data_IF_762188635284
#
_entry.id   IF_762188635284
#
_cell.length_a   1.000
_cell.length_b   1.000
_cell.length_c   1.000
_cell.angle_alpha   90.00
_cell.angle_beta   90.00
_cell.angle_gamma   90.00
#
_symmetry.space_group_name_H-M   'P 1'
#
loop_
_entity.id
_entity.type
_entity.pdbx_description
1 polymer ?
#
# COMPACT_ATOMS: atom_id res chain seq x y z
N UNK A 1 3.51 21.43 -5.85
CA UNK A 1 2.31 21.06 -6.41
C UNK A 1 1.23 22.12 -6.19
N UNK A 2 1.36 22.57 -4.90
CA UNK A 2 -0.01 23.32 -4.52
C UNK A 2 0.26 24.98 -5.16
N UNK A 3 1.03 25.36 -5.67
CA UNK A 3 1.82 26.66 -6.14
C UNK A 3 1.30 26.72 -7.60
N UNK A 4 0.77 25.01 -8.11
CA UNK A 4 0.52 24.87 -9.74
C UNK A 4 -1.06 24.62 -9.52
N UNK A 5 -1.15 23.79 -9.06
CA UNK A 5 -2.49 22.78 -9.10
C UNK A 5 -3.73 23.54 -7.98
N UNK A 6 -4.38 23.63 -7.92
CA UNK A 6 -5.70 24.20 -7.00
C UNK A 6 -5.77 22.32 -6.62
N UNK A 7 -6.28 22.40 -5.44
CA UNK A 7 -6.30 21.12 -4.46
C UNK A 7 -7.75 21.75 -4.30
N UNK A 8 -8.56 20.09 -4.01
CA UNK A 8 -9.99 20.00 -3.83
C UNK A 8 -9.92 20.56 -2.23
N UNK A 9 -10.87 21.02 -1.34
CA UNK A 9 -10.70 20.77 -0.08
C UNK A 9 -11.28 19.63 0.63
N UNK A 10 -10.15 18.99 1.35
CA UNK A 10 -9.80 17.84 1.82
C UNK A 10 -9.76 16.93 1.10
N UNK A 11 -8.93 16.83 -0.08
CA UNK A 11 -8.20 16.38 -0.92
C UNK A 11 -7.21 15.48 -0.12
N UNK A 12 -7.11 13.93 -0.16
CA UNK A 12 -6.35 13.14 0.20
C UNK A 12 -4.92 13.17 -0.53
N UNK A 13 -3.79 13.20 0.62
CA UNK A 13 -2.44 13.61 0.65
C UNK A 13 -1.90 12.44 1.62
N UNK A 14 -1.91 11.46 0.87
CA UNK A 14 -1.00 9.93 1.26
C UNK A 14 0.66 10.44 1.75
N UNK A 15 1.53 9.70 2.79
CA UNK A 15 2.70 9.21 2.66
C UNK A 15 3.09 7.95 3.01
N UNK A 16 3.63 7.26 2.04
CA UNK A 16 4.07 5.76 2.43
C UNK A 16 4.91 5.82 3.42
N UNK A 17 5.63 5.37 4.44
CA UNK A 17 6.48 5.23 5.22
C UNK A 17 6.88 4.00 5.55
N UNK A 18 8.67 3.70 6.16
CA UNK A 18 8.82 2.37 6.37
C UNK A 18 9.13 2.73 7.43
N UNK A 19 8.81 1.65 8.86
CA UNK A 19 8.67 2.14 10.43
C UNK A 19 10.20 2.57 10.85
N UNK A 20 11.38 1.93 10.26
CA UNK A 20 12.30 2.18 10.67
C UNK A 20 13.23 3.41 9.66
N UNK A 21 12.59 4.29 8.92
CA UNK A 21 12.81 6.09 8.20
C UNK A 21 12.55 7.00 9.28
N UNK A 22 11.13 6.45 10.12
CA UNK A 22 10.77 7.41 10.44
C UNK A 22 11.59 8.52 12.04
N UNK A 23 12.74 7.92 12.24
CA UNK A 23 13.35 8.03 13.64
C UNK A 23 14.23 9.67 13.18
N UNK A 24 14.17 9.66 11.51
CA UNK A 24 14.84 11.12 10.86
C UNK A 24 14.02 12.51 10.75
N UNK A 25 12.66 12.14 10.67
CA UNK A 25 11.94 13.45 10.24
C UNK A 25 10.45 13.04 11.01
N UNK A 26 10.40 14.54 12.20
CA UNK A 26 9.13 14.31 13.23
C UNK A 26 7.63 13.92 12.00
N UNK A 27 6.74 12.89 12.34
CA UNK A 27 5.48 12.96 11.49
C UNK A 27 4.63 14.53 11.50
N UNK A 28 5.30 15.07 12.84
CA UNK A 28 4.48 16.53 13.26
C UNK A 28 4.85 17.50 11.29
N UNK A 29 5.88 17.08 10.97
CA UNK A 29 5.92 18.40 10.06
C UNK A 29 5.42 17.64 8.77
N UNK A 30 5.33 16.21 8.80
CA UNK A 30 4.46 15.82 7.50
C UNK A 30 3.51 16.13 7.49
N UNK A 31 2.56 16.48 8.63
CA UNK A 31 1.20 17.10 9.04
C UNK A 31 1.43 18.44 8.71
N UNK A 32 2.13 19.56 9.17
CA UNK A 32 2.56 20.52 8.83
C UNK A 32 2.74 20.86 7.33
N UNK A 33 3.21 19.72 6.65
CA UNK A 33 3.40 20.01 4.91
C UNK A 33 2.00 20.07 3.85
N UNK A 34 1.10 19.42 5.26
CA UNK A 34 -0.23 19.00 4.38
C UNK A 34 -0.26 17.27 4.20
N UNK A 35 0.55 16.39 4.28
CA UNK A 35 0.34 15.32 4.08
C UNK A 35 -0.69 15.23 5.91
N UNK A 36 -2.05 13.89 5.31
CA UNK A 36 -2.90 13.31 6.59
C UNK A 36 -3.52 12.33 6.61
N UNK A 37 -2.91 11.91 5.81
CA UNK A 37 -3.05 10.20 5.72
C UNK A 37 -1.66 9.92 5.94
N UNK A 38 -1.25 8.67 6.56
CA UNK A 38 -0.16 7.17 6.69
C UNK A 38 -0.36 6.35 6.05
N UNK A 39 0.70 5.52 5.15
CA UNK A 39 0.54 3.84 5.33
C UNK A 39 2.16 3.82 5.91
N UNK A 40 1.87 2.65 6.66
CA UNK A 40 3.14 2.71 7.60
C UNK A 40 3.35 0.55 6.66
N UNK A 41 4.52 0.40 6.12
CA UNK A 41 4.58 -0.74 5.93
C UNK A 41 5.72 -1.52 6.85
N UNK A 42 4.15 -2.06 7.69
CA UNK A 42 5.06 -2.64 8.68
C UNK A 42 5.39 -4.13 8.64
N UNK A 43 4.26 -4.60 7.64
CA UNK A 43 4.59 -6.20 6.69
C UNK A 43 4.01 -7.61 8.07
N UNK A 44 4.76 -7.15 8.85
CA UNK A 44 4.60 -8.06 10.31
C UNK A 44 4.61 -7.67 11.47
N UNK A 45 4.26 -8.12 12.93
CA UNK A 45 5.02 -7.61 14.21
C UNK A 45 5.85 -8.73 14.56
N UNK A 46 6.21 -10.31 14.06
CA UNK A 46 6.75 -10.83 14.26
C UNK A 46 8.41 -10.62 13.70
N UNK A 47 9.69 -11.01 14.25
CA UNK A 47 10.91 -10.42 14.20
C UNK A 47 11.43 -11.47 13.61
N UNK A 48 10.87 -13.03 13.55
CA UNK A 48 11.21 -13.84 12.25
C UNK A 48 11.12 -13.52 10.91
N UNK A 49 9.26 -13.20 10.87
CA UNK A 49 8.82 -13.06 9.60
C UNK A 49 9.58 -11.79 8.74
N UNK A 50 10.15 -10.63 9.49
CA UNK A 50 10.62 -9.42 9.37
C UNK A 50 11.48 -9.84 8.75
N UNK A 51 12.69 -10.56 9.82
CA UNK A 51 14.23 -10.62 8.88
C UNK A 51 13.76 -11.99 7.82
N UNK A 52 12.76 -12.85 7.82
CA UNK A 52 12.62 -13.32 6.61
C UNK A 52 12.21 -12.78 5.13
N UNK A 53 11.83 -11.52 5.36
CA UNK A 53 11.34 -10.49 4.47
C UNK A 53 12.42 -9.93 3.87
N UNK A 54 13.03 -9.78 4.45
CA UNK A 54 14.53 -8.69 4.07
C UNK A 54 14.71 -7.36 5.27
N UNK A 55 13.21 -7.42 5.92
CA UNK A 55 12.92 -6.11 6.47
C UNK A 55 14.07 -5.84 7.47
N UNK A 56 13.99 -4.55 7.86
CA UNK A 56 15.61 -3.88 8.79
C UNK A 56 14.99 -3.38 9.89
N UNK A 57 13.89 -3.09 9.63
CA UNK A 57 13.19 -2.47 11.11
C UNK A 57 12.88 -3.59 12.22
N UNK A 58 12.42 -3.75 13.69
CA UNK A 58 12.00 -4.32 14.62
C UNK A 58 10.83 -4.27 14.74
N UNK A 59 9.63 -4.72 15.22
CA UNK A 59 8.31 -4.98 15.43
C UNK A 59 8.28 -4.01 16.60
N UNK A 60 8.96 -3.55 17.76
CA UNK A 60 9.41 -2.06 18.19
C UNK A 60 9.34 -1.09 17.73
N UNK A 61 9.74 -1.14 16.36
CA UNK A 61 10.20 0.34 15.50
C UNK A 61 8.51 0.69 15.09
N UNK A 62 8.17 -0.53 14.38
CA UNK A 62 6.64 -0.53 13.68
C UNK A 62 5.62 -0.09 14.88
N UNK A 63 5.46 -0.91 16.20
CA UNK A 63 4.48 -0.29 17.01
C UNK A 63 4.62 1.45 17.74
N UNK A 64 6.06 1.46 17.50
CA UNK A 64 6.79 3.18 17.77
C UNK A 64 6.27 4.06 16.27
N UNK A 65 6.11 3.43 15.63
CA UNK A 65 5.97 4.22 14.59
C UNK A 65 4.49 4.83 14.23
N UNK A 66 3.45 3.96 14.65
CA UNK A 66 2.09 3.95 14.55
C UNK A 66 1.62 4.82 15.43
N UNK A 67 2.80 4.62 16.64
CA UNK A 67 2.25 5.61 18.16
C UNK A 67 2.71 7.09 17.83
N UNK A 68 3.72 6.84 17.02
CA UNK A 68 3.98 8.74 16.61
C UNK A 68 3.39 9.75 15.95
N UNK A 69 2.71 8.55 15.13
CA UNK A 69 1.74 8.93 13.98
C UNK A 69 0.43 9.68 14.61
N UNK A 70 -0.10 8.78 15.29
CA UNK A 70 -1.11 9.22 16.43
C UNK A 70 -1.03 10.27 17.38
N UNK A 71 0.52 10.25 17.70
CA UNK A 71 0.62 11.70 19.00
C UNK A 71 0.93 12.90 18.08
N UNK A 72 1.41 13.18 16.49
CA UNK A 72 1.67 13.90 15.73
C UNK A 72 0.08 14.07 15.71
N UNK A 73 -1.11 13.64 15.62
CA UNK A 73 -2.35 14.37 15.12
C UNK A 73 -2.56 13.78 14.01
N UNK A 74 -1.84 12.15 12.97
CA UNK A 74 -2.35 11.83 11.95
C UNK A 74 -4.00 11.39 12.53
N UNK A 75 -5.05 11.12 11.98
CA UNK A 75 -6.50 10.96 12.01
C UNK A 75 -6.91 9.20 11.39
N UNK A 76 -6.00 9.28 10.17
CA UNK A 76 -5.74 8.13 9.35
C UNK A 76 -4.28 7.78 9.37
N UNK A 77 -4.11 6.58 9.86
CA UNK A 77 -3.16 5.76 9.84
C UNK A 77 -2.94 4.58 9.15
N UNK A 78 -3.30 3.67 8.22
CA UNK A 78 -2.98 2.83 7.78
C UNK A 78 -1.96 1.82 8.36
N UNK A 79 -2.11 0.40 8.12
CA UNK A 79 -1.13 -0.60 8.07
C UNK A 79 -1.04 -1.51 7.28
N UNK A 80 0.19 -1.42 6.66
CA UNK A 80 0.56 -2.62 5.63
C UNK A 80 0.77 -4.46 6.74
N UNK A 81 0.26 -5.15 6.11
CA UNK A 81 0.73 -6.58 6.45
C UNK A 81 0.33 -7.71 6.51
N UNK A 82 1.36 -8.47 6.20
CA UNK A 82 1.08 -9.86 4.99
C UNK A 82 0.34 -10.73 5.56
N UNK A 83 0.24 -11.92 5.11
CA UNK A 83 -0.13 -13.25 5.82
C UNK A 83 0.23 -14.03 4.71
N UNK A 84 0.05 -15.10 4.90
CA UNK A 84 0.81 -16.74 3.99
C UNK A 84 2.73 -16.43 3.93
N UNK A 85 3.65 -15.88 5.04
CA UNK A 85 4.15 -15.58 5.24
C UNK A 85 5.11 -17.61 5.45
N UNK A 86 6.30 -17.77 5.19
CA UNK A 86 7.03 -18.51 5.29
C UNK A 86 6.78 -18.82 6.40
N UNK A 87 6.47 -20.03 6.70
CA UNK A 87 6.16 -20.81 8.25
C UNK A 87 4.94 -20.06 8.76
N UNK A 88 4.35 -19.26 8.41
CA UNK A 88 3.15 -18.73 9.31
C UNK A 88 2.68 -19.64 9.68
N UNK A 89 2.15 -19.03 11.06
CA UNK A 89 0.68 -20.06 11.51
C UNK A 89 -0.42 -19.11 11.79
N UNK A 90 -1.51 -19.60 11.92
CA UNK A 90 -2.58 -18.75 12.27
C UNK A 90 -2.59 -18.37 13.54
N UNK A 91 -2.10 -18.77 14.50
CA UNK A 91 -2.11 -17.60 15.48
C UNK A 91 -1.38 -16.50 15.20
N UNK A 92 -0.13 -16.54 14.46
CA UNK A 92 1.26 -15.51 14.05
C UNK A 92 0.43 -14.49 13.47
N UNK A 93 -0.59 -15.05 12.32
CA UNK A 93 -0.85 -13.92 11.33
C UNK A 93 -2.30 -13.21 12.43
N UNK A 94 -3.24 -13.97 12.73
CA UNK A 94 -4.14 -13.30 14.06
C UNK A 94 -3.45 -12.40 14.49
N UNK A 95 -2.33 -12.72 15.23
CA UNK A 95 -1.45 -12.05 16.95
C UNK A 95 -0.97 -10.26 15.72
N UNK A 96 -0.67 -10.35 15.06
CA UNK A 96 -0.08 -9.33 13.45
C UNK A 96 -1.17 -8.64 13.48
N UNK A 97 -2.82 -8.91 13.18
CA UNK A 97 -3.64 -8.22 13.13
C UNK A 97 -4.38 -7.42 14.60
N UNK A 98 -4.38 -8.74 15.67
CA UNK A 98 -4.45 -7.93 16.60
C UNK A 98 -3.51 -6.48 17.13
N UNK A 99 -1.72 -6.84 16.94
CA UNK A 99 -1.33 -5.91 17.07
C UNK A 99 -1.54 -4.56 16.37
N UNK A 100 -1.81 -4.90 15.34
CA UNK A 100 -2.15 -3.65 14.46
C UNK A 100 -3.46 -2.65 14.83
N UNK A 101 -4.28 -3.46 15.44
CA UNK A 101 -5.65 -3.00 15.84
C UNK A 101 -5.68 -2.23 17.19
N UNK A 102 -4.62 -3.01 17.97
CA UNK A 102 -4.06 -2.36 19.73
C UNK A 102 -3.28 -1.02 19.37
N UNK A 103 -2.54 -0.98 18.30
CA UNK A 103 -1.64 0.38 18.23
C UNK A 103 -2.81 1.42 17.51
N UNK A 104 -3.68 1.24 17.37
CA UNK A 104 -4.38 2.21 16.82
C UNK A 104 -4.66 2.46 15.38
N UNK A 105 -4.33 1.64 14.51
CA UNK A 105 -4.87 1.58 13.29
C UNK A 105 -6.18 2.16 12.75
N UNK A 106 -5.95 2.90 11.94
CA UNK A 106 -7.53 3.36 11.61
C UNK A 106 -8.08 2.31 9.92
N UNK A 107 -6.96 2.17 9.29
CA UNK A 107 -6.77 1.27 7.96
C UNK A 107 -6.01 0.34 8.05
N UNK A 108 -6.63 -1.07 7.91
CA UNK A 108 -5.22 -2.04 7.95
C UNK A 108 -5.69 -2.44 6.16
N UNK A 109 -4.22 -2.70 5.57
CA UNK A 109 -3.71 -3.58 4.34
C UNK A 109 -3.47 -4.59 4.54
N UNK A 110 -4.27 -5.80 4.02
CA UNK A 110 -3.87 -7.02 4.32
C UNK A 110 -3.76 -8.20 3.44
N UNK A 111 -2.46 -8.33 2.92
CA UNK A 111 -3.06 -9.24 2.12
C UNK A 111 -1.96 -10.51 1.75
N UNK A 112 -1.74 -11.38 1.08
CA UNK A 112 -1.29 -12.63 1.18
C UNK A 112 0.12 -12.53 0.45
N UNK A 113 1.00 -13.10 0.93
CA UNK A 113 2.59 -13.15 0.39
C UNK A 113 2.22 -13.59 -1.30
N UNK A 114 2.50 -12.87 -2.13
CA UNK A 114 2.89 -13.79 -3.50
C UNK A 114 4.30 -13.84 -3.80
N UNK A 115 4.69 -15.13 -4.91
CA UNK A 115 6.20 -15.05 -5.19
C UNK A 115 5.89 -14.84 -6.65
N UNK A 116 6.52 -13.24 -6.67
CA UNK A 116 6.50 -12.84 -7.73
C UNK A 116 8.26 -13.38 -8.94
N UNK A 117 8.41 -12.99 -9.97
CA UNK A 117 9.45 -13.51 -10.65
C UNK A 117 10.77 -12.67 -10.76
N UNK A 118 12.02 -12.71 -10.45
CA UNK A 118 12.75 -12.18 -10.31
C UNK A 118 13.04 -11.76 -8.84
N UNK A 119 12.21 -12.44 -7.60
CA UNK A 119 12.70 -12.06 -6.36
C UNK A 119 13.15 -12.81 -6.10
N UNK A 120 13.99 -12.53 -4.34
CA UNK A 120 14.74 -13.32 -3.86
C UNK A 120 13.71 -14.35 -3.27
N UNK A 121 12.45 -14.56 -2.84
CA UNK A 121 11.65 -15.82 -2.99
C UNK A 121 11.73 -16.67 -3.92
N UNK A 122 11.11 -16.25 -5.19
CA UNK A 122 11.19 -16.89 -6.71
C UNK A 122 11.92 -17.55 -6.90
N UNK A 123 13.71 -17.43 -6.40
CA UNK A 123 14.71 -18.37 -6.40
C UNK A 123 14.92 -18.71 -5.31
N UNK A 124 14.69 -19.00 -3.73
CA UNK A 124 14.68 -19.15 -2.78
C UNK A 124 13.80 -20.56 -2.65
N UNK A 125 12.67 -20.47 -3.12
CA UNK A 125 11.62 -21.02 -3.21
C UNK A 125 11.00 -21.47 -1.45
N UNK A 126 11.04 -20.01 -0.37
CA UNK A 126 10.77 -20.94 1.05
C UNK A 126 9.34 -21.93 1.12
N UNK A 127 9.32 -22.37 2.01
CA UNK A 127 8.14 -23.00 2.55
C UNK A 127 6.86 -22.01 2.86
N UNK A 128 5.54 -22.17 2.20
CA UNK A 128 4.67 -21.66 2.16
C UNK A 128 3.57 -22.44 3.36
N UNK A 129 2.89 -21.83 3.74
CA UNK A 129 1.61 -22.87 4.38
C UNK A 129 0.89 -23.27 3.96
N UNK A 130 0.15 -24.61 4.08
CA UNK A 130 -0.83 -25.40 3.26
C UNK A 130 -1.62 -24.79 2.72
N UNK A 131 -2.50 -24.69 1.76
CA UNK A 131 -3.84 -23.94 1.23
C UNK A 131 -4.64 -23.91 2.46
N UNK A 132 -4.82 -24.97 2.81
CA UNK A 132 -5.84 -25.07 4.20
C UNK A 132 -5.56 -24.32 5.42
N UNK A 133 -4.70 -24.10 5.65
CA UNK A 133 -4.00 -22.90 6.28
C UNK A 133 -4.14 -21.75 6.34
N UNK A 134 -3.63 -21.10 5.15
CA UNK A 134 -4.26 -19.99 4.12
C UNK A 134 -5.67 -19.52 4.57
N UNK A 135 -6.38 -20.58 4.11
CA UNK A 135 -7.62 -20.65 3.82
C UNK A 135 -8.24 -19.96 5.58
N UNK A 136 -7.41 -21.00 6.83
CA UNK A 136 -7.96 -20.64 7.70
C UNK A 136 -7.54 -19.12 8.28
N UNK A 137 -6.28 -18.79 7.85
CA UNK A 137 -5.72 -17.13 8.36
C UNK A 137 -6.89 -16.05 7.60
N UNK A 138 -7.33 -16.34 6.21
CA UNK A 138 -7.74 -16.09 5.81
C UNK A 138 -9.20 -15.07 6.16
N UNK A 139 -10.19 -16.58 6.20
CA UNK A 139 -11.22 -16.33 7.01
C UNK A 139 -11.47 -16.11 8.66
N UNK A 140 -10.78 -16.55 9.31
CA UNK A 140 -10.42 -15.87 10.69
C UNK A 140 -9.93 -14.41 11.15
N UNK A 141 -8.96 -14.43 10.51
CA UNK A 141 -8.42 -12.84 10.00
C UNK A 141 -9.74 -11.37 9.67
N UNK A 142 -10.18 -11.92 8.52
CA UNK A 142 -11.68 -11.33 8.02
C UNK A 142 -12.88 -11.24 9.28
N UNK A 143 -12.88 -12.23 10.09
CA UNK A 143 -13.72 -12.66 10.98
C UNK A 143 -13.50 -11.37 12.03
N UNK A 144 -12.01 -11.39 12.78
CA UNK A 144 -11.64 -10.77 13.31
C UNK A 144 -11.75 -9.43 13.22
N UNK A 145 -11.35 -9.01 12.33
CA UNK A 145 -11.56 -7.49 11.86
C UNK A 145 -12.78 -6.88 11.55
N UNK A 146 -13.33 -7.95 10.96
CA UNK A 146 -15.42 -7.23 11.24
C UNK A 146 -16.03 -7.18 12.48
N UNK A 147 -15.09 -8.31 13.73
CA UNK A 147 -15.32 -7.66 14.91
C UNK A 147 -14.59 -6.70 15.59
N UNK A 148 -13.69 -6.38 15.06
CA UNK A 148 -13.29 -4.73 15.75
C UNK A 148 -14.04 -3.94 14.71
N UNK A 149 -14.97 -3.95 14.26
CA UNK A 149 -15.25 -2.80 13.48
C UNK A 149 -14.91 -2.43 12.41
N UNK A 150 -14.36 -3.00 11.94
CA UNK A 150 -13.51 -2.49 10.15
C UNK A 150 -14.22 -3.45 8.93
N UNK A 151 -14.59 -2.62 8.08
CA UNK A 151 -15.23 -3.02 6.87
C UNK A 151 -14.12 -3.04 5.84
N UNK A 152 -14.24 -4.24 5.24
CA UNK A 152 -13.92 -4.41 4.18
C UNK A 152 -14.54 -3.62 3.09
N UNK A 153 -13.31 -2.62 2.06
CA UNK A 153 -14.07 -2.09 1.38
C UNK A 153 -13.16 -2.20 -0.16
N UNK A 154 -12.01 -2.87 -0.74
CA UNK A 154 -11.81 -3.42 -1.40
C UNK A 154 -11.17 -4.77 -1.18
N UNK A 155 -10.34 -5.24 -2.01
CA UNK A 155 -9.85 -6.78 -1.95
C UNK A 155 -9.00 -7.18 -0.65
N UNK A 156 -8.15 -6.23 -0.07
CA UNK A 156 -6.88 -6.39 0.92
C UNK A 156 -7.43 -5.53 2.00
N UNK A 157 -7.97 -4.13 1.72
CA UNK A 157 -7.97 -3.38 2.67
C UNK A 157 -9.55 -2.98 2.89
N UNK A 158 -8.85 -2.74 4.74
CA UNK A 158 -9.85 -2.73 5.97
C UNK A 158 -9.83 -1.05 6.59
N UNK A 159 -11.15 -0.62 7.11
CA UNK A 159 -11.09 0.46 7.41
C UNK A 159 -11.87 1.03 8.22
N UNK A 160 -12.14 1.68 9.58
CA UNK A 160 -13.06 2.09 10.24
C UNK A 160 -14.08 2.99 10.24
N UNK A 161 -13.26 4.01 9.32
CA UNK A 161 -14.55 5.43 8.92
C UNK A 161 -14.46 5.22 7.60
N UNK A 162 -13.52 6.51 6.67
CA UNK A 162 -14.32 6.61 5.22
C UNK A 162 -12.86 5.97 4.55
N UNK A 163 -12.58 5.18 3.14
CA UNK A 163 -11.72 4.33 2.75
C UNK A 163 -11.00 5.24 2.22
N UNK A 164 -10.11 4.85 1.20
CA UNK A 164 -8.54 5.84 0.94
C UNK A 164 -9.15 6.05 -0.23
N UNK A 165 -9.30 7.58 -0.74
CA UNK A 165 -9.33 8.08 -1.59
C UNK A 165 -8.50 7.41 -2.75
N UNK A 166 -7.22 7.29 -2.90
CA UNK A 166 -6.16 6.69 -3.44
C UNK A 166 -6.58 5.91 -4.02
N UNK A 167 -6.65 4.66 -3.25
CA UNK A 167 -7.06 3.29 -3.28
C UNK A 167 -8.37 2.91 -3.98
N UNK A 168 -9.54 3.53 -3.90
CA UNK A 168 -10.88 3.81 -4.68
C UNK A 168 -11.14 4.30 -5.90
N UNK A 169 -9.97 5.38 -6.44
CA UNK A 169 -9.68 5.38 -7.33
C UNK A 169 -8.75 4.63 -8.63
N UNK A 170 -8.25 4.29 -8.12
CA UNK A 170 -7.43 2.43 -8.67
C UNK A 170 -8.93 1.96 -9.32
N UNK A 171 -9.60 1.46 -8.07
CA UNK A 171 -10.59 0.44 -8.29
C UNK A 171 -11.94 0.41 -8.82
N UNK A 172 -12.23 1.96 -8.98
CA UNK A 172 -12.75 2.93 -10.08
C UNK A 172 -12.66 3.08 -11.06
N UNK A 173 -11.52 2.78 -11.73
CA UNK A 173 -10.79 2.91 -12.82
C UNK A 173 -10.56 4.72 -13.18
N UNK A 174 -10.43 4.96 -12.09
CA UNK A 174 -10.16 6.70 -12.26
C UNK A 174 -8.67 7.10 -12.68
N UNK A 175 -9.13 8.43 -13.55
CA UNK A 175 -7.39 8.70 -13.63
C UNK A 175 -6.24 9.13 -12.60
N UNK A 176 -5.35 8.78 -12.93
CA UNK A 176 -4.04 9.44 -12.14
C UNK A 176 -3.12 9.99 -13.14
N UNK A 177 -2.02 10.97 -12.18
CA UNK A 177 -1.15 11.49 -13.20
C UNK A 177 0.55 10.80 -12.28
N UNK A 178 1.37 10.49 -13.48
CA UNK A 178 2.66 9.77 -12.42
C UNK A 178 3.58 11.22 -12.67
N UNK A 179 4.29 11.10 -11.51
CA UNK A 179 5.14 11.63 -11.15
C UNK A 179 6.33 10.91 -10.78
N UNK A 180 7.59 11.10 -10.79
CA UNK A 180 9.05 10.34 -10.59
C UNK A 180 9.65 9.15 -11.50
N UNK A 181 10.58 8.73 -11.44
CA UNK A 181 11.30 7.36 -12.09
C UNK A 181 10.30 6.40 -11.91
N UNK A 182 9.93 5.59 -12.74
CA UNK A 182 9.53 4.56 -13.02
C UNK A 182 7.82 4.40 -12.30
N UNK A 183 7.37 5.64 -12.64
CA UNK A 183 6.10 5.55 -12.30
C UNK A 183 5.01 5.58 -13.70
N UNK A 184 3.97 4.99 -13.23
CA UNK A 184 2.83 4.75 -14.41
C UNK A 184 1.49 5.92 -14.05
N UNK A 185 0.93 6.46 -15.39
CA UNK A 185 -0.63 7.01 -14.95
C UNK A 185 -1.39 6.06 -16.54
N UNK A 186 -2.31 6.87 -15.56
CA UNK A 186 -3.50 6.38 -16.69
C UNK A 186 -4.39 7.75 -17.20
N UNK A 187 -4.77 8.25 -18.38
CA UNK A 187 -5.46 9.61 -18.60
C UNK A 187 -6.70 9.01 -19.93
N UNK A 188 -8.14 9.87 -19.45
CA UNK A 188 -9.05 9.30 -19.98
C UNK A 188 -8.89 10.67 -20.88
N UNK A 189 -9.36 10.57 -22.43
CA UNK A 189 -9.37 11.66 -23.20
C UNK A 189 -10.06 11.62 -24.24
N UNK A 190 -10.84 13.22 -24.65
CA UNK A 190 -11.71 12.54 -25.40
C UNK A 190 -12.06 11.73 -26.88
N UNK A 191 -10.70 11.09 -27.56
CA UNK A 191 -10.41 10.22 -28.28
C UNK A 191 -9.95 8.78 -27.68
N UNK A 192 -10.14 9.00 -26.40
CA UNK A 192 -9.45 7.54 -25.60
C UNK A 192 -9.13 7.41 -24.46
N UNK A 193 -8.70 6.06 -23.96
CA UNK A 193 -7.88 6.01 -22.62
C UNK A 193 -6.18 6.01 -23.42
N UNK A 194 -5.00 6.57 -22.10
CA UNK A 194 -3.89 6.23 -22.17
C UNK A 194 -3.47 5.99 -20.92
N UNK A 195 -2.76 4.87 -21.64
CA UNK A 195 -1.45 4.70 -20.46
C UNK A 195 -0.20 5.44 -20.74
N UNK A 196 0.50 5.79 -19.73
CA UNK A 196 1.72 5.96 -19.80
C UNK A 196 2.76 5.90 -18.53
N UNK A 197 4.30 5.68 -18.93
CA UNK A 197 4.98 4.60 -18.12
C UNK A 197 5.92 5.82 -18.36
N UNK A 198 6.98 6.28 -16.98
CA UNK A 198 7.92 7.02 -17.12
C UNK A 198 9.47 6.07 -16.76
N UNK A 199 10.19 6.72 -17.06
CA UNK A 199 11.59 5.94 -17.40
C UNK A 199 12.13 5.20 -15.78
N UNK A 200 12.27 4.14 -15.68
CA UNK A 200 12.48 3.53 -14.59
C UNK A 200 13.83 3.44 -13.46
N UNK A 201 14.81 3.72 -14.01
CA UNK A 201 16.01 4.01 -13.29
C UNK A 201 15.80 5.65 -12.98
N UNK A 202 16.37 5.80 -11.10
CA UNK A 202 16.06 7.12 -11.11
C UNK A 202 17.42 8.21 -11.82
N UNK A 203 18.68 7.28 -12.42
CA UNK A 203 20.15 8.08 -13.26
C UNK A 203 19.06 8.47 -14.41
N UNK A 204 18.35 7.43 -14.85
CA UNK A 204 18.00 7.63 -16.43
C UNK A 204 16.75 8.43 -16.67
N UNK A 205 15.92 8.76 -15.49
CA UNK A 205 15.45 9.51 -15.32
C UNK A 205 15.60 11.31 -15.16
N UNK A 206 16.44 11.49 -14.46
CA UNK A 206 17.29 12.77 -13.87
C UNK A 206 18.22 13.39 -15.02
N UNK A 207 18.76 12.20 -15.98
CA UNK A 207 19.60 12.26 -17.46
C UNK A 207 18.56 13.28 -18.56
N UNK A 208 17.15 12.80 -18.21
CA UNK A 208 16.36 13.08 -19.89
C UNK A 208 15.94 14.56 -19.58
N UNK A 209 15.26 15.04 -20.57
CA UNK A 209 14.55 15.95 -20.66
C UNK A 209 12.96 15.59 -20.14
N UNK A 210 11.84 16.24 -19.35
CA UNK A 210 10.34 15.99 -19.60
C UNK A 210 9.83 15.57 -20.24
N UNK A 211 10.03 15.94 -21.96
CA UNK A 211 9.36 15.06 -23.05
C UNK A 211 10.02 13.68 -23.17
N UNK A 212 10.77 13.56 -23.13
CA UNK A 212 11.38 11.97 -22.92
C UNK A 212 11.31 10.97 -22.24
N UNK A 213 10.60 11.29 -20.73
CA UNK A 213 10.27 10.41 -19.43
C UNK A 213 9.38 9.46 -19.75
N UNK A 214 8.73 9.53 -20.95
CA UNK A 214 7.90 8.41 -20.72
C UNK A 214 6.65 8.31 -22.23
N UNK A 215 6.36 7.11 -22.33
CA UNK A 215 6.11 6.66 -23.56
C UNK A 215 4.06 6.59 -23.77
N UNK A 216 3.41 7.63 -24.41
CA UNK A 216 2.04 7.31 -23.90
C UNK A 216 1.26 6.21 -25.05
N UNK A 217 0.73 5.13 -24.32
CA UNK A 217 0.52 4.32 -25.54
C UNK A 217 -1.21 4.23 -24.66
N UNK A 218 -2.40 4.11 -26.13
CA UNK A 218 -3.61 4.33 -26.22
C UNK A 218 -4.17 3.02 -26.24
N UNK A 219 -4.99 2.51 -25.26
CA UNK A 219 -5.77 1.18 -24.64
C UNK A 219 -6.36 0.82 -26.05
N UNK A 220 -6.52 0.09 -26.77
CA UNK A 220 -7.10 -0.25 -28.35
C UNK A 220 -8.40 -1.05 -27.18
N UNK A 221 -9.77 -0.26 -28.11
CA UNK A 221 -11.00 -0.79 -27.66
C UNK A 221 -11.34 -2.57 -27.04
N UNK A 222 -10.65 -3.02 -28.10
CA UNK A 222 -11.00 -4.17 -27.53
C UNK A 222 -9.96 -4.64 -26.18
N UNK A 223 -9.39 -4.15 -25.92
CA UNK A 223 -8.18 -4.18 -24.73
C UNK A 223 -9.20 -3.28 -23.31
N UNK A 224 -10.09 -2.68 -23.58
CA UNK A 224 -10.71 -1.72 -22.66
C UNK A 224 -11.20 -2.49 -21.44
N UNK A 225 -12.68 -3.51 -22.16
CA UNK A 225 -13.14 -4.31 -20.88
C UNK A 225 -12.12 -5.42 -20.13
N UNK A 226 -11.14 -5.87 -20.42
CA UNK A 226 -10.16 -6.75 -19.62
C UNK A 226 -9.24 -5.60 -18.33
N UNK A 227 -8.89 -4.27 -19.19
CA UNK A 227 -8.62 -3.69 -18.45
C UNK A 227 -9.66 -3.03 -17.08
N UNK A 228 -10.66 -2.66 -17.46
CA UNK A 228 -11.56 -2.07 -16.76
C UNK A 228 -12.15 -3.05 -15.82
N UNK A 229 -12.35 -4.33 -15.99
CA UNK A 229 -12.62 -5.58 -15.28
C UNK A 229 -11.15 -6.14 -13.98
N UNK A 230 -10.52 -6.28 -14.65
CA UNK A 230 -8.97 -6.13 -13.34
C UNK A 230 -9.38 -4.97 -12.19
N UNK A 231 -9.96 -4.14 -12.59
CA UNK A 231 -10.19 -3.13 -11.48
C UNK A 231 -11.50 -2.73 -10.72
N UNK A 232 -11.89 -3.71 -11.65
CA UNK A 232 -13.46 -3.78 -10.97
C UNK A 232 -14.32 -5.42 -10.31
N UNK A 233 -13.09 -5.76 -9.85
CA UNK A 233 -13.18 -7.66 -9.66
C UNK A 233 -13.14 -7.35 -8.33
#
# INVERSE_FOLDING_TARGET
LRSLLEFEQGCEITLEANPGTVEHDPFADYLKSGINRLSIGVQSFNQEHLQRLGRIHSSANAIEAIKLAKQAGFERVNVDLMHGLPEQTLEQALLDLKLAVESGATHISWYQLTIEPNTVFFRTQPVLPQDETLEQIQLQGEQYLKAQGFINYEVSAWRKERPSAHNLNYWQFGDYLAIGAGAHGKVTQFDGIYRFQKTRLPKDYLAKVPAEHGQWKRIEADELPFEFMMNAL
#
